data_IF_795809872791
#
_entry.id   IF_795809872791
#
_cell.length_a   1.000
_cell.length_b   1.000
_cell.length_c   1.000
_cell.angle_alpha   90.00
_cell.angle_beta   90.00
_cell.angle_gamma   90.00
#
_symmetry.space_group_name_H-M   'P 1'
#
loop_
_entity.id
_entity.type
_entity.pdbx_description
1 polymer ?
#
# COMPACT_ATOMS: atom_id res chain seq x y z
N UNK A 1 -8.78 -13.06 4.27
CA UNK A 1 -9.31 -11.75 3.58
C UNK A 1 -8.17 -11.29 2.21
N UNK A 2 -8.43 -11.24 1.10
CA UNK A 2 -7.65 -11.03 -0.06
C UNK A 2 -7.23 -9.39 0.44
N UNK A 3 -5.83 -9.68 0.04
CA UNK A 3 -5.06 -8.16 0.08
C UNK A 3 -5.20 -7.49 -0.42
N UNK A 4 -4.70 -6.18 -0.68
CA UNK A 4 -5.16 -5.26 -1.09
C UNK A 4 -4.25 -5.00 -2.70
N UNK A 5 -3.02 -5.94 -2.72
CA UNK A 5 -2.21 -6.12 -3.76
C UNK A 5 -2.56 -7.61 -4.56
N UNK A 6 -3.38 -8.46 -4.03
CA UNK A 6 -3.95 -9.68 -4.56
C UNK A 6 -4.79 -9.40 -5.48
N UNK A 7 -4.91 -9.96 -6.76
CA UNK A 7 -5.68 -9.78 -7.66
C UNK A 7 -5.58 -11.12 -9.58
N UNK A 8 -4.66 -11.91 -9.05
CA UNK A 8 -4.76 -13.00 -10.09
C UNK A 8 -5.79 -13.87 -9.98
N UNK A 9 -6.55 -14.39 -10.90
CA UNK A 9 -7.44 -15.65 -10.95
C UNK A 9 -6.65 -16.95 -11.27
N UNK A 10 -5.84 -17.54 -10.20
CA UNK A 10 -4.88 -18.18 -10.05
C UNK A 10 -5.88 -19.57 -10.11
N UNK A 11 -5.64 -20.33 -11.17
CA UNK A 11 -6.30 -21.76 -11.40
C UNK A 11 -5.51 -22.74 -10.68
N UNK A 12 -4.52 -22.68 -10.51
CA UNK A 12 -3.54 -23.71 -10.46
C UNK A 12 -2.41 -23.45 -9.13
N UNK A 13 -2.14 -24.47 -8.47
CA UNK A 13 -0.51 -23.74 -6.96
C UNK A 13 0.11 -23.37 -7.71
N UNK A 14 0.21 -23.80 -9.44
CA UNK A 14 1.88 -22.97 -9.53
C UNK A 14 1.46 -21.66 -9.65
N UNK A 15 0.51 -21.47 -10.08
CA UNK A 15 0.22 -20.10 -10.25
C UNK A 15 -0.26 -19.34 -9.35
N UNK A 16 -0.37 -19.57 -8.22
CA UNK A 16 -0.61 -19.11 -7.05
C UNK A 16 0.79 -18.99 -6.61
N UNK A 17 1.62 -19.57 -6.29
CA UNK A 17 2.53 -19.47 -6.34
C UNK A 17 3.13 -17.69 -6.62
N UNK A 18 3.25 -17.91 -7.85
CA UNK A 18 3.50 -16.75 -8.91
C UNK A 18 3.40 -15.59 -8.19
N UNK A 19 1.65 -15.46 -8.10
CA UNK A 19 1.35 -14.06 -7.09
C UNK A 19 1.63 -14.33 -5.78
N UNK A 20 1.67 -15.01 -5.05
CA UNK A 20 2.80 -14.81 -3.70
C UNK A 20 3.89 -14.53 -3.99
N UNK A 21 4.55 -14.79 -5.14
CA UNK A 21 6.00 -14.23 -5.27
C UNK A 21 5.94 -12.73 -5.44
N UNK A 22 4.72 -12.43 -6.94
CA UNK A 22 4.46 -10.39 -7.15
C UNK A 22 4.18 -10.44 -6.05
N UNK A 23 3.24 -10.55 -5.14
CA UNK A 23 3.14 -9.93 -3.76
C UNK A 23 4.15 -9.58 -2.94
N UNK A 24 4.97 -10.14 -2.93
CA UNK A 24 6.10 -10.30 -2.15
C UNK A 24 7.17 -9.13 -2.53
N UNK A 25 7.29 -9.31 -3.99
CA UNK A 25 8.00 -7.83 -4.73
C UNK A 25 6.87 -6.23 -4.55
N UNK A 26 5.89 -6.51 -3.79
CA UNK A 26 4.66 -5.07 -3.40
C UNK A 26 5.51 -5.04 -2.07
N UNK A 27 5.83 -5.74 -1.14
CA UNK A 27 5.72 -5.87 -0.15
C UNK A 27 6.76 -5.52 0.32
N UNK A 28 8.29 -5.72 -0.27
CA UNK A 28 9.39 -5.50 -0.24
C UNK A 28 9.69 -3.97 -0.72
N UNK A 29 8.83 -3.49 -1.94
CA UNK A 29 8.79 -2.10 -2.04
C UNK A 29 8.27 -1.27 -0.44
N UNK A 30 7.30 -1.50 -0.15
CA UNK A 30 6.67 -1.06 1.06
C UNK A 30 7.78 -0.85 2.63
N UNK A 31 9.05 -2.19 2.36
CA UNK A 31 10.15 -2.21 3.46
C UNK A 31 10.71 -1.31 2.98
N UNK A 32 11.25 -1.08 1.55
CA UNK A 32 12.17 -0.29 0.99
C UNK A 32 11.63 1.18 1.45
N UNK A 33 10.37 1.74 1.20
CA UNK A 33 9.80 2.87 1.67
C UNK A 33 9.97 3.05 3.34
N UNK A 34 9.33 2.12 4.25
CA UNK A 34 9.52 1.93 5.32
C UNK A 34 11.13 2.57 5.65
N UNK A 35 12.23 1.96 5.34
CA UNK A 35 13.39 2.02 5.62
C UNK A 35 13.51 3.81 5.58
N UNK A 36 13.23 4.03 4.12
CA UNK A 36 13.84 5.38 3.70
C UNK A 36 13.41 6.42 4.44
N UNK A 37 11.85 6.01 5.10
CA UNK A 37 11.23 7.07 6.43
C UNK A 37 11.96 7.13 7.39
N UNK A 38 12.35 5.73 8.15
CA UNK A 38 13.21 5.50 9.20
C UNK A 38 14.79 6.64 8.79
N UNK A 39 15.40 6.15 8.04
CA UNK A 39 16.37 6.99 7.82
C UNK A 39 16.66 8.47 7.70
N UNK A 40 15.58 9.17 7.25
CA UNK A 40 15.11 10.14 6.82
C UNK A 40 14.64 11.06 8.27
N UNK A 41 13.82 10.14 9.25
CA UNK A 41 13.93 10.34 10.77
C UNK A 41 15.00 10.47 11.87
N UNK A 42 15.99 9.39 11.06
CA UNK A 42 17.64 9.94 11.88
C UNK A 42 18.05 11.33 11.59
N UNK A 43 18.05 11.72 10.51
CA UNK A 43 18.59 13.10 9.59
C UNK A 43 17.84 13.92 9.99
N UNK A 44 16.40 13.63 10.40
CA UNK A 44 15.91 15.20 10.36
C UNK A 44 15.88 16.07 11.18
N UNK A 45 16.63 15.87 12.26
CA UNK A 45 17.24 17.39 12.86
C UNK A 45 18.73 17.92 12.45
N UNK A 46 19.24 17.27 11.67
CA UNK A 46 20.43 17.97 10.46
C UNK A 46 19.91 18.37 9.37
N UNK A 47 19.15 17.74 8.81
CA UNK A 47 18.16 18.60 8.03
C UNK A 47 17.19 19.64 7.82
N UNK A 48 16.37 19.85 8.86
CA UNK A 48 15.77 20.57 9.32
C UNK A 48 15.87 21.18 10.65
N UNK A 49 15.82 22.17 10.50
CA UNK A 49 15.97 23.27 12.05
C UNK A 49 14.69 23.29 12.77
N UNK A 50 14.92 23.23 13.86
CA UNK A 50 13.69 23.49 14.60
C UNK A 50 12.60 22.36 14.81
N UNK A 51 12.97 21.01 14.39
CA UNK A 51 11.86 19.74 14.04
C UNK A 51 11.68 19.60 15.86
N UNK A 52 10.09 19.35 15.71
CA UNK A 52 10.13 18.64 16.90
C UNK A 52 10.37 17.72 17.45
N UNK A 53 10.30 16.90 18.94
CA UNK A 53 10.42 15.36 18.71
C UNK A 53 9.74 14.50 18.52
N UNK A 54 8.41 15.28 18.33
CA UNK A 54 7.53 14.47 18.48
C UNK A 54 6.81 14.60 16.31
N UNK A 55 7.40 15.19 15.95
CA UNK A 55 7.36 14.93 14.56
C UNK A 55 8.38 13.97 14.09
N UNK A 56 9.76 14.09 15.19
CA UNK A 56 10.75 12.82 14.42
C UNK A 56 10.41 11.57 14.84
N UNK A 57 9.33 11.45 15.93
CA UNK A 57 8.99 10.36 16.25
C UNK A 57 8.22 9.61 15.18
N UNK A 58 6.73 10.45 15.09
CA UNK A 58 5.58 10.08 14.05
C UNK A 58 6.30 9.47 12.54
N UNK A 59 7.72 10.34 11.92
CA UNK A 59 7.84 9.63 10.77
C UNK A 59 8.69 8.21 11.47
N UNK A 60 9.67 8.38 12.52
CA UNK A 60 10.12 6.83 12.41
C UNK A 60 9.33 5.40 13.05
N UNK A 61 8.08 6.05 13.91
CA UNK A 61 6.89 4.84 13.99
C UNK A 61 6.08 4.54 12.36
N UNK A 62 5.66 5.66 12.10
CA UNK A 62 5.59 5.61 10.50
C UNK A 62 6.01 4.25 9.42
N UNK A 63 7.68 4.56 9.57
CA UNK A 63 8.66 4.13 9.07
C UNK A 63 8.66 2.31 10.10
N UNK A 64 9.20 1.86 10.43
CA UNK A 64 8.60 0.78 11.77
C UNK A 64 7.61 0.12 11.05
N UNK A 65 6.40 0.53 11.47
CA UNK A 65 4.65 0.25 11.04
C UNK A 65 5.03 -0.47 9.62
N UNK A 66 5.82 0.34 8.95
CA UNK A 66 5.77 -0.28 7.00
C UNK A 66 7.04 -1.21 6.75
N UNK A 67 7.55 -0.92 7.35
CA UNK A 67 8.84 -2.34 7.35
C UNK A 67 8.46 -3.34 8.00
N UNK A 68 7.58 -3.46 9.55
CA UNK A 68 7.41 -4.59 10.03
C UNK A 68 6.10 -5.21 9.43
N UNK A 69 5.10 -4.44 8.87
CA UNK A 69 3.79 -4.80 8.02
C UNK A 69 4.60 -5.23 6.52
N UNK A 70 5.10 -5.14 6.29
CA UNK A 70 6.38 -5.71 5.00
C UNK A 70 6.61 -7.00 5.20
N UNK A 71 7.53 -6.77 6.13
CA UNK A 71 8.16 -8.21 6.43
C UNK A 71 7.14 -9.68 6.95
N UNK A 72 6.15 -9.28 8.05
CA UNK A 72 5.40 -10.09 8.52
C UNK A 72 4.67 -10.94 6.97
N UNK A 73 4.20 -9.88 6.23
CA UNK A 73 3.44 -10.50 4.50
C UNK A 73 4.22 -11.30 4.63
N UNK A 74 5.44 -10.67 4.01
CA UNK A 74 6.78 -11.92 3.26
C UNK A 74 6.31 -13.21 3.93
N UNK A 75 6.86 -13.13 5.37
CA UNK A 75 6.87 -14.14 6.03
C UNK A 75 6.11 -15.40 6.07
N UNK A 76 4.27 -14.52 6.02
CA UNK A 76 3.19 -15.16 5.89
C UNK A 76 3.42 -15.92 4.90
N UNK A 77 3.37 -14.91 3.65
CA UNK A 77 3.31 -15.88 2.12
C UNK A 77 4.52 -16.57 2.34
N UNK A 78 5.82 -16.69 2.68
CA UNK A 78 6.76 -17.77 2.35
C UNK A 78 5.98 -18.86 3.61
N UNK A 79 5.55 -19.24 4.64
CA UNK A 79 4.30 -19.66 5.16
C UNK A 79 3.73 -20.51 4.66
N UNK A 80 2.62 -19.66 4.16
CA UNK A 80 1.62 -20.59 2.78
C UNK A 80 2.27 -21.27 2.07
N UNK A 81 3.25 -20.64 1.24
CA UNK A 81 3.66 -21.41 -0.19
C UNK A 81 4.43 -23.05 0.44
N UNK A 82 4.37 -22.67 1.27
CA UNK A 82 5.00 -24.33 2.37
C UNK A 82 4.87 -25.21 3.10
N UNK A 83 3.32 -25.25 3.19
CA UNK A 83 2.06 -25.70 3.47
C UNK A 83 0.91 -26.16 2.37
N UNK A 84 1.59 -26.98 1.24
CA UNK A 84 0.42 -27.57 0.88
C UNK A 84 -1.30 -27.08 0.94
N UNK A 85 -1.58 -27.96 2.41
CA UNK A 85 -3.10 -27.49 2.77
C UNK A 85 -3.19 -26.16 2.74
N UNK A 86 -2.11 -25.42 3.42
CA UNK A 86 -2.74 -23.74 3.85
C UNK A 86 -2.85 -23.08 1.98
N UNK A 87 -1.86 -23.34 1.36
CA UNK A 87 -1.80 -23.30 0.03
C UNK A 87 -3.11 -23.26 -0.97
N UNK A 88 -3.65 -24.04 -0.87
CA UNK A 88 -5.05 -24.80 -0.85
C UNK A 88 -6.33 -24.27 -0.92
N UNK A 89 -6.46 -23.94 0.74
CA UNK A 89 -6.98 -23.48 1.30
C UNK A 89 -7.08 -21.70 0.51
N UNK A 90 -6.09 -21.49 1.09
CA UNK A 90 -5.74 -19.87 0.24
C UNK A 90 -6.26 -19.48 -0.86
N UNK A 91 -5.72 -20.46 -1.77
CA UNK A 91 -6.19 -20.18 -3.39
C UNK A 91 -7.98 -20.33 -3.82
N UNK A 92 -8.50 -21.35 -2.86
CA UNK A 92 -9.91 -21.44 -2.72
C UNK A 92 -10.33 -20.55 -2.39
N UNK A 93 -10.26 -19.38 -1.43
CA UNK A 93 -10.65 -18.28 -0.57
C UNK A 93 -10.30 -17.40 -1.52
N UNK A 94 -9.44 -17.23 -2.03
CA UNK A 94 -8.58 -16.27 -3.43
C UNK A 94 -9.85 -16.08 -4.51
N UNK A 95 -9.80 -17.52 -5.04
CA UNK A 95 -10.49 -17.53 -6.07
C UNK A 95 -12.25 -17.85 -5.71
N UNK A 96 -12.55 -17.22 -4.71
CA UNK A 96 -14.49 -17.38 -4.33
C UNK A 96 -14.45 -15.56 -4.80
N UNK A 97 -15.35 -15.78 -5.71
CA UNK A 97 -15.76 -14.21 -6.69
C UNK A 97 -16.76 -13.69 -5.52
N UNK A 98 -17.39 -14.22 -4.59
CA UNK A 98 -18.21 -12.98 -3.10
C UNK A 98 -16.92 -12.37 -2.38
N UNK A 99 -15.52 -13.18 -2.41
CA UNK A 99 -14.64 -12.50 -1.31
C UNK A 99 -13.96 -11.54 -2.39
N UNK A 100 -13.64 -12.12 -3.53
CA UNK A 100 -12.94 -10.76 -4.48
C UNK A 100 -14.13 -9.57 -4.19
N UNK A 101 -15.35 -9.71 -4.78
CA UNK A 101 -16.45 -8.71 -4.89
C UNK A 101 -16.54 -7.84 -3.34
N UNK A 102 -15.88 -8.50 -2.11
CA UNK A 102 -16.02 -7.80 -1.04
C UNK A 102 -14.46 -6.78 -1.15
N UNK A 103 -13.89 -7.44 -1.40
CA UNK A 103 -12.15 -6.95 -1.82
C UNK A 103 -12.17 -5.56 -2.52
N UNK A 104 -13.09 -5.92 -3.63
CA UNK A 104 -12.88 -4.77 -4.51
C UNK A 104 -13.94 -3.55 -3.96
N UNK A 105 -14.97 -4.11 -3.16
CA UNK A 105 -16.13 -2.78 -2.81
C UNK A 105 -15.19 -2.35 -1.43
N UNK A 106 -14.90 -2.74 -0.77
CA UNK A 106 -13.48 -2.38 0.70
C UNK A 106 -12.54 -1.11 -0.16
N UNK A 107 -12.12 -1.65 -0.94
CA UNK A 107 -10.90 -0.64 -1.49
C UNK A 107 -11.84 0.26 -2.34
N UNK A 108 -12.46 0.16 -3.04
CA UNK A 108 -13.03 1.61 -3.42
C UNK A 108 -14.13 2.23 -2.37
N UNK A 109 -14.49 1.99 -1.22
CA UNK A 109 -14.94 2.59 0.02
C UNK A 109 -13.75 3.20 0.40
N UNK A 110 -12.78 2.29 0.60
CA UNK A 110 -11.32 2.86 1.73
C UNK A 110 -10.47 4.11 0.45
N UNK A 111 -10.65 4.17 -0.69
CA UNK A 111 -10.44 5.21 -1.57
C UNK A 111 -11.13 6.08 -1.45
N UNK A 112 -12.30 6.07 -1.28
CA UNK A 112 -12.93 7.20 -1.32
C UNK A 112 -12.94 8.12 -0.13
N UNK A 113 -12.66 7.21 0.93
CA UNK A 113 -12.41 7.94 2.67
C UNK A 113 -11.19 8.65 2.18
N UNK A 114 -10.32 7.90 1.67
CA UNK A 114 -8.56 8.55 1.60
C UNK A 114 -8.92 10.31 0.56
N UNK A 115 -9.55 9.92 -0.21
CA UNK A 115 -9.69 11.14 -1.02
C UNK A 115 -10.35 12.27 -0.28
N UNK A 116 -11.46 11.95 0.58
CA UNK A 116 -12.51 12.86 1.59
C UNK A 116 -11.28 13.30 2.66
N UNK A 117 -10.33 12.41 3.00
CA UNK A 117 -9.25 13.04 4.25
C UNK A 117 -8.44 13.77 3.47
N UNK A 118 -7.68 13.54 2.11
CA UNK A 118 -6.73 14.62 1.34
C UNK A 118 -7.57 16.07 1.07
N UNK A 119 -9.05 15.96 0.83
CA UNK A 119 -9.94 17.25 1.12
C UNK A 119 -9.67 17.95 1.54
N UNK A 120 -10.21 16.97 2.90
CA UNK A 120 -9.98 18.17 4.34
C UNK A 120 -8.88 18.69 4.64
N UNK A 121 -7.44 18.22 4.51
CA UNK A 121 -6.80 18.28 4.85
C UNK A 121 -6.19 19.58 3.93
N UNK A 122 -6.32 19.39 2.73
CA UNK A 122 -6.38 20.36 1.70
C UNK A 122 -6.63 22.19 1.84
N UNK A 123 -8.30 21.54 2.55
CA UNK A 123 -9.07 23.15 2.65
C UNK A 123 -8.50 23.51 3.93
N UNK A 124 -8.63 23.23 5.44
CA UNK A 124 -8.59 23.44 6.58
C UNK A 124 -6.87 24.16 6.57
N UNK A 125 -6.01 23.69 6.19
CA UNK A 125 -4.72 23.46 6.42
C UNK A 125 -3.98 24.06 5.04
N UNK A 126 -4.65 23.86 3.28
CA UNK A 126 -3.61 24.26 2.28
C UNK A 126 -4.03 25.63 2.13
N UNK A 127 -5.31 26.48 3.29
CA UNK A 127 -5.19 27.75 3.09
C UNK A 127 -4.49 28.68 3.77
N UNK A 128 -3.69 28.15 4.50
CA UNK A 128 -2.58 28.83 5.64
C UNK A 128 -1.33 28.51 5.39
N UNK A 129 -0.94 27.42 4.35
CA UNK A 129 0.29 27.14 4.37
C UNK A 129 0.06 25.85 2.59
N UNK A 130 0.67 27.48 2.18
CA UNK A 130 0.84 26.84 0.39
C UNK A 130 1.84 26.18 0.02
N UNK A 131 2.86 25.14 1.08
CA UNK A 131 3.28 24.07 0.97
C UNK A 131 2.68 22.99 0.85
N UNK A 132 1.88 22.86 1.85
CA UNK A 132 0.53 21.95 2.32
C UNK A 132 -0.18 21.79 0.87
N UNK A 133 -0.08 22.95 0.53
CA UNK A 133 -1.32 23.32 -0.75
C UNK A 133 -0.98 22.17 -1.86
N UNK A 134 0.51 22.67 -2.29
CA UNK A 134 1.06 22.19 -3.29
C UNK A 134 1.49 20.64 -3.34
N UNK A 135 1.56 20.19 -1.96
CA UNK A 135 2.16 18.67 -2.06
C UNK A 135 0.63 17.73 -1.71
N UNK A 136 -0.38 18.31 -1.49
CA UNK A 136 -1.42 17.66 -1.85
C UNK A 136 -2.06 17.84 -3.49
N UNK A 137 -1.91 18.92 -3.79
CA UNK A 137 -2.50 19.30 -5.25
C UNK A 137 -1.33 18.21 -6.18
N UNK A 138 -0.32 18.17 -6.15
CA UNK A 138 0.59 17.24 -6.39
C UNK A 138 0.51 15.71 -6.34
N UNK A 139 -0.38 14.74 -5.18
CA UNK A 139 -0.90 14.16 -4.77
C UNK A 139 -2.01 13.50 -5.60
N UNK A 140 -2.69 14.22 -5.23
CA UNK A 140 -4.15 14.20 -6.09
C UNK A 140 -3.87 14.17 -7.45
N UNK A 141 -2.96 15.17 -8.20
CA UNK A 141 -2.45 14.61 -9.74
C UNK A 141 -2.32 13.38 -9.73
N UNK A 142 -1.23 12.71 -9.01
CA UNK A 142 -0.23 11.43 -8.90
C UNK A 142 -1.61 10.03 -9.05
N UNK A 143 -2.35 10.41 -8.43
CA UNK A 143 -4.02 9.90 -7.72
C UNK A 143 -4.79 9.79 -8.97
N UNK A 144 -4.75 11.16 -9.48
CA UNK A 144 -5.08 11.02 -11.52
C UNK A 144 -4.53 10.42 -12.13
N UNK A 145 -3.54 10.30 -12.45
CA UNK A 145 -2.50 9.73 -13.14
C UNK A 145 -2.40 8.27 -13.40
N UNK A 146 -2.38 8.01 -12.04
CA UNK A 146 -2.23 6.65 -11.85
C UNK A 146 -3.18 5.50 -11.88
N UNK A 147 -4.49 6.04 -11.93
CA UNK A 147 -5.50 5.88 -12.00
C UNK A 147 -5.59 5.59 -13.59
N UNK A 148 -5.90 6.45 -14.53
CA UNK A 148 -5.76 6.42 -15.90
C UNK A 148 -4.53 5.30 -16.42
N UNK A 149 -3.65 5.90 -16.06
CA UNK A 149 -2.22 4.50 -16.65
C UNK A 149 -2.75 3.16 -16.22
N UNK A 150 -2.98 3.08 -15.04
CA UNK A 150 -3.52 1.84 -14.47
C UNK A 150 -4.92 0.66 -15.11
N UNK A 151 -5.98 2.11 -16.16
CA UNK A 151 -7.08 2.02 -16.54
C UNK A 151 -6.81 1.49 -17.83
N UNK A 152 -5.52 2.16 -18.34
CA UNK A 152 -5.26 1.71 -19.94
C UNK A 152 -4.00 0.86 -20.10
N UNK A 153 -3.51 0.25 -19.10
CA UNK A 153 -3.04 -0.86 -18.98
C UNK A 153 -3.53 -2.06 -19.01
N UNK A 154 -4.89 -2.22 -17.98
CA UNK A 154 -6.06 -3.25 -17.70
C UNK A 154 -6.91 -3.29 -18.84
N UNK A 155 -7.16 -2.25 -19.54
CA UNK A 155 -7.79 -1.86 -20.64
C UNK A 155 -7.69 -3.02 -21.84
N UNK A 156 -5.95 -2.85 -21.77
CA UNK A 156 -5.46 -3.37 -23.26
C UNK A 156 -5.46 -4.99 -23.07
N UNK A 157 -5.29 -5.72 -21.34
CA UNK A 157 -5.11 -6.65 -21.34
C UNK A 157 -6.34 -7.41 -21.46
N UNK A 158 -7.87 -7.06 -21.64
CA UNK A 158 -9.25 -7.53 -21.62
C UNK A 158 -9.19 -7.54 -22.84
#
# INVERSE_FOLDING_TARGET
MLGIFSGLDAKTDKEYILEKKRENKEYLLLIIFGVICLVHSVFARELYDGISKDNVFIYSAFGIFLAVAGLWSIVNNRRVVKNEERLKKERIEHTDERNKKISIRASRISLRILIICIFLIYTFKGIKDPETRDMMSSLCLILVISYFVSYKILERKI
#
